data_IF_540664544075
#
_entry.id   IF_540664544075
#
_cell.length_a   1.000
_cell.length_b   1.000
_cell.length_c   1.000
_cell.angle_alpha   90.00
_cell.angle_beta   90.00
_cell.angle_gamma   90.00
#
_symmetry.space_group_name_H-M   'P 1'
#
loop_
_entity.id
_entity.type
_entity.pdbx_description
1 polymer ?
#
# COMPACT_ATOMS: atom_id res chain seq x y z
N UNK A 1 -39.30 -1.28 -62.01
CA UNK A 1 -38.51 -2.01 -60.58
C UNK A 1 -37.34 -1.17 -60.65
N UNK A 2 -37.42 -0.58 -59.10
CA UNK A 2 -36.23 0.82 -58.89
C UNK A 2 -35.50 -0.03 -57.66
N UNK A 3 -34.37 -0.48 -57.79
CA UNK A 3 -33.65 -0.72 -56.69
C UNK A 3 -32.92 0.27 -55.86
N UNK A 4 -33.14 0.12 -54.58
CA UNK A 4 -33.08 1.06 -53.93
C UNK A 4 -31.70 0.42 -53.02
N UNK A 5 -30.78 1.08 -53.53
CA UNK A 5 -29.11 0.66 -52.60
C UNK A 5 -29.28 1.25 -50.94
N UNK A 6 -29.10 0.53 -50.15
CA UNK A 6 -29.02 1.61 -48.96
C UNK A 6 -27.72 1.30 -48.43
N UNK A 7 -27.17 2.33 -48.70
CA UNK A 7 -25.53 2.13 -47.99
C UNK A 7 -25.40 2.49 -46.85
N UNK A 8 -25.06 1.29 -46.20
CA UNK A 8 -25.10 0.79 -44.28
C UNK A 8 -23.91 2.12 -44.24
N UNK A 9 -23.65 2.96 -43.42
CA UNK A 9 -22.81 3.96 -43.19
C UNK A 9 -22.10 3.48 -41.46
N UNK A 10 -21.27 2.66 -41.37
CA UNK A 10 -20.62 2.11 -40.17
C UNK A 10 -19.90 3.05 -39.77
N UNK A 11 -20.38 4.09 -38.85
CA UNK A 11 -20.19 4.82 -37.89
C UNK A 11 -18.66 4.01 -37.13
N UNK A 12 -17.33 3.63 -37.61
CA UNK A 12 -16.39 3.26 -36.70
C UNK A 12 -16.35 4.35 -35.65
N UNK A 13 -16.57 4.25 -34.06
CA UNK A 13 -16.43 5.02 -33.23
C UNK A 13 -15.33 4.29 -33.02
N UNK A 14 -14.11 5.00 -33.55
CA UNK A 14 -12.70 4.67 -32.73
C UNK A 14 -13.12 5.50 -31.20
N UNK A 15 -12.84 4.96 -30.08
CA UNK A 15 -12.34 5.34 -29.02
C UNK A 15 -11.08 5.45 -28.69
N UNK A 16 -10.88 6.63 -28.83
CA UNK A 16 -9.46 7.00 -28.23
C UNK A 16 -9.14 6.81 -26.70
N UNK A 17 -8.80 5.35 -26.49
CA UNK A 17 -8.14 5.34 -25.20
C UNK A 17 -6.75 6.14 -25.18
N UNK A 18 -7.33 7.55 -24.76
CA UNK A 18 -6.10 8.63 -24.19
C UNK A 18 -5.55 7.52 -23.03
N UNK A 19 -3.93 7.01 -23.40
CA UNK A 19 -3.64 7.04 -22.28
C UNK A 19 -3.11 8.49 -21.69
N UNK A 20 -3.61 8.50 -20.25
CA UNK A 20 -3.58 9.76 -19.38
C UNK A 20 -1.82 9.36 -19.00
N UNK A 21 -1.06 10.53 -19.20
CA UNK A 21 0.06 10.62 -18.77
C UNK A 21 0.16 10.37 -17.56
N UNK A 22 1.21 9.62 -17.28
CA UNK A 22 1.18 9.50 -15.52
C UNK A 22 1.58 10.35 -14.95
N UNK A 23 1.79 10.78 -13.73
CA UNK A 23 2.72 11.77 -12.99
C UNK A 23 4.06 11.60 -13.16
N UNK A 24 4.73 10.68 -13.34
CA UNK A 24 6.31 10.26 -14.00
C UNK A 24 6.51 10.69 -15.02
N UNK A 25 5.76 10.53 -15.80
CA UNK A 25 5.76 11.16 -17.43
C UNK A 25 6.05 12.70 -17.21
N UNK A 26 5.09 13.58 -16.57
CA UNK A 26 5.50 14.96 -16.31
C UNK A 26 7.09 15.33 -16.06
N UNK A 27 7.68 14.36 -14.64
CA UNK A 27 8.52 14.62 -14.21
C UNK A 27 10.00 14.31 -15.02
N UNK A 28 9.70 13.12 -16.16
CA UNK A 28 10.79 12.71 -17.20
C UNK A 28 10.84 14.27 -18.18
N UNK A 29 9.76 14.71 -18.50
CA UNK A 29 9.16 15.52 -19.70
C UNK A 29 10.11 16.89 -18.79
N UNK A 30 9.37 17.45 -17.36
CA UNK A 30 10.42 18.12 -16.79
C UNK A 30 11.94 17.91 -16.54
N UNK A 31 12.76 16.76 -16.85
CA UNK A 31 14.07 16.70 -16.94
C UNK A 31 14.61 16.72 -17.95
N UNK A 32 13.79 16.82 -19.37
CA UNK A 32 14.45 16.42 -20.34
C UNK A 32 14.20 17.92 -20.92
N UNK A 33 13.20 18.67 -20.60
CA UNK A 33 13.10 20.14 -20.98
C UNK A 33 14.27 20.78 -20.43
N UNK A 34 14.43 20.40 -19.33
CA UNK A 34 15.66 21.17 -18.15
C UNK A 34 17.25 20.72 -19.33
N UNK A 35 17.31 19.30 -19.40
CA UNK A 35 18.50 18.91 -20.34
C UNK A 35 19.41 19.52 -21.79
N UNK A 36 17.36 19.48 -22.70
CA UNK A 36 17.55 20.67 -23.56
C UNK A 36 17.60 21.89 -23.89
N UNK A 37 17.20 22.64 -22.48
CA UNK A 37 17.45 23.78 -22.10
C UNK A 37 18.84 24.49 -21.52
N UNK A 38 19.67 23.23 -21.52
CA UNK A 38 20.98 23.80 -21.09
C UNK A 38 22.29 22.64 -21.36
N UNK A 39 21.78 22.23 -22.18
CA UNK A 39 22.81 21.06 -23.50
C UNK A 39 23.59 19.74 -22.32
N UNK A 40 22.83 19.67 -21.14
CA UNK A 40 23.51 18.67 -20.11
C UNK A 40 22.03 17.41 -20.55
N UNK A 41 23.51 16.12 -20.27
CA UNK A 41 22.92 14.91 -20.36
C UNK A 41 21.81 14.78 -19.56
N UNK A 42 20.51 13.61 -19.78
CA UNK A 42 19.56 13.02 -18.89
C UNK A 42 20.07 11.85 -18.10
N UNK A 43 19.99 12.51 -16.72
CA UNK A 43 20.71 11.20 -15.88
C UNK A 43 18.93 10.21 -15.35
N UNK A 44 19.29 9.34 -15.72
CA UNK A 44 18.25 8.32 -15.28
C UNK A 44 18.08 7.84 -14.12
N UNK A 45 16.52 7.80 -14.02
CA UNK A 45 16.65 7.47 -12.48
C UNK A 45 17.12 6.03 -12.22
N UNK A 46 17.42 5.75 -11.01
CA UNK A 46 17.57 4.81 -10.03
C UNK A 46 16.54 3.17 -10.53
N UNK A 47 16.87 2.32 -10.81
CA UNK A 47 15.99 1.08 -11.18
C UNK A 47 15.12 0.72 -9.63
N UNK A 48 13.89 0.65 -9.69
CA UNK A 48 12.83 0.44 -8.27
C UNK A 48 12.96 -0.98 -8.57
N UNK A 49 12.76 -1.74 -7.67
CA UNK A 49 12.95 -3.34 -7.18
C UNK A 49 11.92 -3.56 -5.96
N UNK A 50 11.00 -4.74 -6.50
CA UNK A 50 10.39 -4.99 -4.84
C UNK A 50 11.22 -5.65 -3.84
N UNK A 51 10.26 -4.98 -2.68
CA UNK A 51 11.05 -5.63 -1.74
C UNK A 51 10.82 -7.11 -0.98
N UNK A 52 11.74 -7.30 -0.36
CA UNK A 52 11.53 -8.92 -0.02
C UNK A 52 10.69 -9.02 0.99
N UNK A 53 9.25 -9.96 1.01
CA UNK A 53 8.65 -10.01 1.98
C UNK A 53 8.78 -11.33 2.89
N UNK A 54 9.38 -11.37 4.14
CA UNK A 54 9.26 -12.60 4.74
C UNK A 54 7.90 -13.48 5.19
N UNK A 55 8.01 -14.64 4.29
CA UNK A 55 6.91 -14.99 4.99
C UNK A 55 6.65 -15.66 6.27
N UNK A 56 5.43 -15.76 7.18
CA UNK A 56 5.27 -16.09 8.13
C UNK A 56 4.86 -17.09 8.27
N UNK A 57 5.26 -18.84 8.31
CA UNK A 57 4.36 -19.44 8.95
C UNK A 57 3.10 -19.57 9.79
N UNK A 58 2.52 -20.27 9.29
CA UNK A 58 1.38 -20.95 10.05
C UNK A 58 1.94 -21.61 11.16
N UNK A 59 0.92 -20.98 12.11
CA UNK A 59 1.24 -21.44 13.79
C UNK A 59 1.03 -23.09 13.64
N UNK A 60 1.21 -24.13 14.34
CA UNK A 60 1.11 -25.44 14.39
C UNK A 60 0.45 -25.55 15.61
N UNK A 61 -0.35 -26.72 15.54
CA UNK A 61 -1.60 -26.69 16.62
C UNK A 61 -1.19 -28.61 17.38
N UNK A 62 -0.84 -28.92 17.98
CA UNK A 62 -0.80 -29.85 18.79
C UNK A 62 -2.12 -30.79 19.42
N UNK A 63 -3.61 -29.74 19.38
CA UNK A 63 -4.69 -30.10 19.61
C UNK A 63 -5.34 -30.58 18.68
N UNK A 64 -5.92 -31.51 18.60
CA UNK A 64 -7.14 -32.44 18.19
C UNK A 64 -8.00 -32.87 18.80
N UNK A 65 -9.30 -32.41 18.45
CA UNK A 65 -10.42 -32.44 19.29
C UNK A 65 -11.36 -33.60 18.12
N UNK A 66 -11.55 -34.82 18.64
CA UNK A 66 -11.87 -36.02 18.15
C UNK A 66 -13.19 -35.74 17.76
N UNK A 67 -14.15 -36.40 16.46
CA UNK A 67 -14.99 -36.42 15.57
C UNK A 67 -16.16 -37.00 16.93
N UNK A 68 -15.48 -37.86 17.81
CA UNK A 68 -16.67 -38.16 18.25
C UNK A 68 -17.00 -37.45 19.47
N UNK A 69 -16.23 -36.51 20.21
CA UNK A 69 -16.74 -35.57 21.01
C UNK A 69 -17.79 -34.51 20.42
N UNK A 70 -17.08 -34.14 19.87
CA UNK A 70 -18.31 -33.54 18.24
C UNK A 70 -19.12 -33.65 18.29
N UNK A 71 -19.51 -35.09 17.91
CA UNK A 71 -20.97 -35.71 18.03
C UNK A 71 -21.59 -35.86 18.94
N UNK A 72 -21.13 -35.90 20.24
CA UNK A 72 -21.72 -35.91 21.49
C UNK A 72 -22.05 -34.64 21.92
N UNK A 73 -21.55 -33.66 21.79
CA UNK A 73 -21.32 -32.13 21.82
C UNK A 73 -22.49 -31.26 20.38
N UNK A 74 -23.65 -32.13 20.33
CA UNK A 74 -24.55 -31.21 19.31
C UNK A 74 -25.33 -29.70 20.07
N UNK A 75 -25.46 -29.59 21.32
CA UNK A 75 -25.83 -28.62 21.85
C UNK A 75 -24.75 -27.41 21.74
N UNK A 76 -23.78 -27.82 20.92
CA UNK A 76 -22.53 -26.63 21.03
C UNK A 76 -22.73 -25.63 19.83
N UNK A 77 -22.70 -24.66 19.47
CA UNK A 77 -22.80 -23.84 18.30
C UNK A 77 -21.21 -24.33 17.39
N UNK A 78 -20.14 -24.48 18.58
CA UNK A 78 -18.69 -24.18 18.24
C UNK A 78 -18.35 -25.30 17.53
N UNK A 79 -19.21 -26.52 17.60
CA UNK A 79 -18.74 -27.74 16.91
C UNK A 79 -19.28 -27.80 15.65
N UNK A 80 -20.09 -27.14 15.13
CA UNK A 80 -20.55 -27.22 13.99
C UNK A 80 -19.27 -26.33 12.85
N UNK A 81 -18.77 -25.12 14.08
CA UNK A 81 -17.68 -24.20 13.22
C UNK A 81 -16.56 -25.38 13.10
N UNK A 82 -16.28 -26.14 13.81
CA UNK A 82 -15.02 -27.17 13.91
C UNK A 82 -15.37 -28.14 12.79
N UNK A 83 -16.64 -28.94 13.04
CA UNK A 83 -16.81 -29.72 11.53
C UNK A 83 -16.58 -28.89 10.22
N UNK A 84 -17.27 -27.51 10.08
CA UNK A 84 -16.92 -26.91 8.65
C UNK A 84 -15.38 -27.14 8.55
N UNK A 85 -14.33 -26.73 9.77
CA UNK A 85 -13.38 -26.27 9.79
C UNK A 85 -12.46 -27.09 9.14
N UNK A 86 -12.90 -28.75 9.79
CA UNK A 86 -12.04 -30.32 9.65
C UNK A 86 -12.66 -30.69 8.04
N UNK A 87 -13.58 -30.12 7.32
CA UNK A 87 -14.00 -30.62 6.23
C UNK A 87 -12.39 -30.61 5.59
N UNK A 88 -12.81 -31.30 3.74
CA UNK A 88 -12.06 -30.58 3.05
C UNK A 88 -11.22 -29.72 2.64
N UNK A 89 -12.78 -28.46 2.39
CA UNK A 89 -12.67 -27.41 1.82
C UNK A 89 -12.07 -26.29 2.93
N UNK A 90 -12.43 -26.63 4.62
CA UNK A 90 -11.75 -26.05 5.72
C UNK A 90 -10.04 -26.32 5.64
N UNK A 91 -9.91 -27.15 5.38
CA UNK A 91 -8.09 -27.29 5.28
C UNK A 91 -7.76 -26.75 4.26
N UNK A 92 -8.07 -26.69 3.11
CA UNK A 92 -7.60 -25.52 2.26
C UNK A 92 -8.12 -23.85 1.67
N UNK A 93 -8.77 -23.69 2.97
CA UNK A 93 -8.93 -22.84 3.58
C UNK A 93 -8.34 -21.64 3.24
N UNK A 94 -8.71 -20.47 2.73
CA UNK A 94 -7.35 -18.90 2.47
C UNK A 94 -6.86 -18.30 4.19
N UNK A 95 -6.04 -17.59 4.59
CA UNK A 95 -5.71 -17.09 5.71
C UNK A 95 -6.34 -16.63 6.50
N UNK A 96 -6.95 -15.68 5.64
CA UNK A 96 -8.50 -14.86 6.49
C UNK A 96 -9.39 -15.77 7.03
N UNK A 97 -9.69 -16.59 6.62
CA UNK A 97 -11.04 -17.66 6.99
C UNK A 97 -10.27 -18.57 7.91
N UNK A 98 -9.05 -18.91 7.75
CA UNK A 98 -7.93 -19.39 9.37
C UNK A 98 -8.51 -18.36 10.48
N UNK A 99 -7.65 -17.06 10.53
CA UNK A 99 -8.04 -16.13 11.17
C UNK A 99 -9.48 -16.21 12.34
N UNK A 100 -10.50 -15.65 11.11
CA UNK A 100 -11.70 -15.74 11.25
C UNK A 100 -12.75 -16.96 12.38
N UNK A 101 -12.12 -18.52 11.63
CA UNK A 101 -11.98 -19.45 12.46
C UNK A 101 -11.81 -19.28 13.66
N UNK A 102 -10.63 -18.77 14.29
CA UNK A 102 -10.01 -18.89 15.12
C UNK A 102 -10.64 -17.73 16.26
N UNK A 103 -11.07 -16.48 15.93
CA UNK A 103 -11.59 -15.72 16.42
C UNK A 103 -12.82 -15.95 17.06
N UNK A 104 -13.79 -16.81 16.00
CA UNK A 104 -14.96 -17.41 16.50
C UNK A 104 -15.03 -18.72 17.21
N UNK A 105 -14.33 -19.29 16.98
CA UNK A 105 -13.76 -20.44 17.67
C UNK A 105 -13.64 -19.83 19.15
N UNK A 106 -13.01 -18.92 19.54
CA UNK A 106 -12.20 -18.07 21.29
C UNK A 106 -14.02 -17.87 21.54
N UNK A 107 -14.77 -17.19 20.88
CA UNK A 107 -16.03 -16.28 21.21
C UNK A 107 -17.08 -17.29 21.55
N UNK A 108 -16.81 -18.22 21.10
CA UNK A 108 -18.34 -19.55 20.56
C UNK A 108 -17.92 -20.53 21.83
N UNK A 109 -16.80 -21.06 22.30
CA UNK A 109 -15.92 -22.15 22.66
C UNK A 109 -16.69 -22.04 24.32
N UNK A 110 -16.58 -21.10 25.17
CA UNK A 110 -16.60 -20.72 26.22
C UNK A 110 -18.11 -21.24 26.83
N UNK A 111 -19.38 -20.95 25.71
CA UNK A 111 -20.29 -21.23 26.18
C UNK A 111 -20.62 -22.66 26.10
N UNK A 112 -19.86 -23.05 25.19
CA UNK A 112 -19.76 -24.66 25.14
C UNK A 112 -19.23 -25.29 26.55
N UNK A 113 -18.27 -24.75 27.12
CA UNK A 113 -17.37 -25.20 28.12
C UNK A 113 -18.48 -25.25 29.49
N UNK A 114 -19.18 -23.79 29.54
CA UNK A 114 -19.82 -23.92 30.34
C UNK A 114 -21.38 -24.94 30.65
N UNK A 115 -21.58 -25.13 29.28
CA UNK A 115 -22.84 -26.14 29.46
C UNK A 115 -23.26 -26.98 30.05
N UNK A 116 -24.43 -27.65 30.77
CA UNK A 116 -24.08 -28.56 31.63
C UNK A 116 -24.52 -30.04 30.87
N UNK A 117 -24.31 -30.44 29.58
CA UNK A 117 -24.35 -31.33 29.04
C UNK A 117 -23.14 -31.47 28.45
N UNK A 118 -22.06 -30.53 28.53
CA UNK A 118 -20.82 -30.94 28.27
C UNK A 118 -19.82 -32.21 29.01
N UNK A 119 -19.38 -33.15 28.14
CA UNK A 119 -18.63 -33.99 29.46
C UNK A 119 -17.50 -33.33 30.20
N UNK A 120 -16.99 -33.20 31.50
CA UNK A 120 -15.93 -32.87 31.94
C UNK A 120 -14.36 -32.87 30.86
N UNK A 121 -14.22 -34.10 30.28
CA UNK A 121 -13.23 -33.88 28.99
C UNK A 121 -13.31 -33.11 28.14
N UNK A 122 -14.61 -32.68 27.44
CA UNK A 122 -14.63 -32.39 26.44
C UNK A 122 -14.40 -30.17 26.97
N UNK A 123 -14.72 -30.09 27.95
CA UNK A 123 -14.45 -29.23 28.68
C UNK A 123 -13.14 -28.40 28.87
N UNK A 124 -12.50 -29.61 28.99
CA UNK A 124 -10.83 -29.80 29.33
C UNK A 124 -10.16 -29.30 28.05
N UNK A 125 -10.20 -30.05 27.04
CA UNK A 125 -9.90 -30.25 25.94
C UNK A 125 -10.54 -28.60 25.29
N UNK A 126 -11.39 -28.38 24.76
CA UNK A 126 -11.97 -26.66 24.97
C UNK A 126 -11.19 -25.54 25.44
N UNK A 127 -10.97 -25.78 27.01
CA UNK A 127 -10.55 -24.57 27.68
C UNK A 127 -8.90 -24.69 27.56
N UNK A 128 -7.96 -25.74 26.91
CA UNK A 128 -6.94 -25.50 26.52
C UNK A 128 -7.00 -25.23 24.77
N UNK A 129 -7.97 -25.68 24.25
CA UNK A 129 -7.94 -25.24 23.00
C UNK A 129 -8.19 -23.36 22.47
N UNK A 130 -8.92 -22.72 23.39
CA UNK A 130 -9.26 -21.59 23.74
C UNK A 130 -8.27 -20.95 24.02
N UNK A 131 -7.03 -21.37 25.09
CA UNK A 131 -5.94 -20.82 25.90
C UNK A 131 -4.59 -20.69 24.37
N UNK A 132 -4.87 -21.97 23.76
CA UNK A 132 -3.99 -22.10 22.99
C UNK A 132 -4.29 -21.01 21.16
N UNK A 133 -5.39 -20.82 20.99
CA UNK A 133 -5.77 -20.15 20.29
C UNK A 133 -5.85 -18.85 20.60
N UNK A 134 -5.71 -18.33 21.75
CA UNK A 134 -5.60 -16.70 21.81
C UNK A 134 -4.07 -16.67 22.19
N UNK A 135 -3.26 -17.11 21.97
CA UNK A 135 -1.98 -17.10 21.91
C UNK A 135 -1.18 -17.09 20.56
N UNK A 136 -1.97 -18.14 20.20
CA UNK A 136 -1.54 -17.99 18.75
C UNK A 136 -1.74 -16.85 17.87
N UNK A 137 -2.98 -16.41 17.83
CA UNK A 137 -4.03 -15.48 17.35
C UNK A 137 -3.27 -14.18 16.38
N UNK A 138 -2.08 -13.69 17.54
CA UNK A 138 -1.12 -12.61 16.96
C UNK A 138 -0.54 -13.55 15.54
N UNK A 139 0.06 -14.59 15.53
CA UNK A 139 0.94 -15.08 14.76
C UNK A 139 -0.23 -15.72 13.00
N UNK A 140 -1.71 -16.22 13.59
CA UNK A 140 -2.30 -16.21 12.56
C UNK A 140 -2.81 -14.75 11.75
N UNK A 141 -2.83 -13.72 12.28
CA UNK A 141 -2.83 -12.43 11.64
C UNK A 141 -1.23 -12.58 11.14
N UNK A 142 -0.91 -12.14 11.25
CA UNK A 142 0.70 -11.79 10.60
C UNK A 142 1.00 -13.25 9.53
N UNK A 143 0.80 -13.96 9.87
CA UNK A 143 0.67 -15.33 8.58
C UNK A 143 -0.51 -14.70 7.66
N UNK A 144 -1.35 -14.57 8.22
CA UNK A 144 -2.49 -13.89 7.17
C UNK A 144 -2.17 -12.19 5.99
N UNK A 145 -1.23 -11.55 6.66
CA UNK A 145 -0.52 -10.61 6.47
C UNK A 145 0.44 -10.49 5.19
N UNK A 146 0.72 -12.13 5.00
CA UNK A 146 2.04 -12.37 4.23
C UNK A 146 1.95 -13.30 3.26
N UNK A 147 0.77 -13.76 3.33
CA UNK A 147 0.37 -15.01 2.81
C UNK A 147 -1.43 -15.19 1.94
N UNK A 148 -1.83 -14.09 2.82
CA UNK A 148 -3.51 -13.48 2.16
C UNK A 148 -3.03 -12.91 0.64
N UNK A 149 -3.35 -13.23 -0.34
CA UNK A 149 -3.00 -12.62 -1.60
C UNK A 149 -3.08 -11.05 -1.60
N UNK A 150 -4.48 -10.68 -1.72
CA UNK A 150 -4.56 -9.58 -1.22
C UNK A 150 -3.90 -8.35 -0.49
N UNK A 151 -3.25 -9.06 1.00
CA UNK A 151 -2.24 -8.36 1.46
C UNK A 151 -0.65 -8.74 1.25
N UNK A 152 -0.58 -9.63 1.09
CA UNK A 152 0.94 -9.68 0.12
C UNK A 152 1.93 -9.06 -0.84
N UNK A 153 0.70 -8.28 -1.21
CA UNK A 153 0.65 -7.48 -2.77
C UNK A 153 0.75 -6.33 -2.46
N UNK A 154 0.81 -5.78 -1.07
CA UNK A 154 0.34 -4.40 -0.57
C UNK A 154 1.68 -3.45 -0.83
N UNK A 155 3.06 -4.01 -1.03
CA UNK A 155 4.10 -3.83 -0.58
C UNK A 155 4.88 -3.99 -2.31
N UNK A 156 4.22 -4.19 -3.32
CA UNK A 156 4.79 -4.63 -4.38
C UNK A 156 4.54 -3.63 -5.43
N UNK A 157 5.56 -3.60 -6.58
CA UNK A 157 5.55 -2.20 -7.45
C UNK A 157 4.32 -2.45 -8.31
N UNK A 158 3.70 -1.67 -8.59
CA UNK A 158 2.86 -1.81 -9.75
C UNK A 158 2.95 -0.74 -10.98
N UNK A 159 2.40 -1.06 -11.96
CA UNK A 159 2.48 0.07 -13.18
C UNK A 159 1.84 1.45 -13.04
N UNK A 160 0.37 1.11 -12.39
CA UNK A 160 -0.33 2.43 -12.30
C UNK A 160 -0.02 3.13 -10.86
N UNK A 161 -0.01 4.54 -10.73
CA UNK A 161 0.30 5.55 -9.83
C UNK A 161 -1.02 6.30 -9.82
N UNK A 162 -0.88 6.92 -8.18
CA UNK A 162 -1.83 7.80 -7.86
C UNK A 162 -2.19 8.84 -8.71
N UNK A 163 -3.14 9.09 -9.66
CA UNK A 163 -3.14 10.24 -9.98
C UNK A 163 -2.99 11.83 -9.59
N UNK A 164 -2.81 13.00 -10.34
CA UNK A 164 -2.57 14.20 -10.06
C UNK A 164 -3.78 14.94 -8.53
N UNK A 165 -4.86 13.97 -9.08
CA UNK A 165 -5.67 13.93 -8.52
C UNK A 165 -6.29 12.92 -7.10
N UNK A 166 -6.31 13.48 -5.87
CA UNK A 166 -6.79 12.38 -5.09
C UNK A 166 -8.10 11.57 -5.44
N UNK A 167 -7.86 10.47 -5.89
CA UNK A 167 -9.78 9.69 -5.80
C UNK A 167 -10.19 8.97 -4.31
N UNK A 168 -11.48 8.86 -4.41
CA UNK A 168 -11.90 8.52 -3.28
C UNK A 168 -11.77 7.34 -3.02
N UNK A 169 -10.93 6.30 -4.01
CA UNK A 169 -10.28 4.77 -3.19
C UNK A 169 -9.62 5.69 -2.16
N UNK A 170 -8.67 6.52 -1.55
CA UNK A 170 -8.19 6.84 -0.96
C UNK A 170 -8.60 6.81 0.35
N UNK A 171 -10.11 7.49 0.49
CA UNK A 171 -10.81 7.32 1.66
C UNK A 171 -11.30 6.16 2.08
N UNK A 172 -11.50 4.91 0.78
CA UNK A 172 -11.89 4.15 1.45
C UNK A 172 -10.86 2.46 1.90
N UNK A 173 -9.72 2.79 1.21
CA UNK A 173 -8.37 2.77 1.99
C UNK A 173 -8.05 2.15 3.00
N UNK A 174 -8.58 3.69 3.49
CA UNK A 174 -7.66 4.09 5.42
C UNK A 174 -8.67 3.59 5.95
N UNK A 175 -10.14 3.33 5.77
CA UNK A 175 -11.26 2.92 6.41
C UNK A 175 -10.90 1.11 6.57
N UNK A 176 -10.70 0.81 5.34
CA UNK A 176 -10.28 -0.89 4.99
C UNK A 176 -9.06 -1.34 5.92
N UNK A 177 -7.89 -0.13 5.99
CA UNK A 177 -6.56 -0.25 6.95
C UNK A 177 -6.72 -0.06 8.59
N UNK A 178 -8.14 0.68 8.75
CA UNK A 178 -8.04 1.04 10.11
C UNK A 178 -9.12 -0.52 10.88
N UNK A 179 -9.96 -0.86 9.90
CA UNK A 179 -10.48 -2.31 10.18
C UNK A 179 -9.48 -3.63 10.45
N UNK A 180 -8.32 -3.55 9.93
CA UNK A 180 -7.03 -4.42 9.66
C UNK A 180 -6.48 -3.95 11.44
N UNK A 181 -6.23 -2.94 11.50
CA UNK A 181 -5.52 -1.85 12.37
C UNK A 181 -6.40 -2.54 13.91
N UNK A 182 -7.79 -2.24 13.78
CA UNK A 182 -9.06 -2.47 15.51
C UNK A 182 -8.75 -4.07 15.81
N UNK A 183 -8.28 -4.85 14.12
CA UNK A 183 -8.23 -6.83 14.41
C UNK A 183 -6.85 -6.72 15.32
N UNK A 184 -5.60 -5.93 14.99
CA UNK A 184 -4.37 -6.16 15.34
C UNK A 184 -4.20 -5.45 16.71
N UNK A 185 -5.14 -4.35 17.08
CA UNK A 185 -4.95 -3.81 18.11
C UNK A 185 -5.69 -5.18 19.58
N UNK A 186 -6.96 -5.48 18.91
CA UNK A 186 -7.57 -6.25 19.86
C UNK A 186 -7.60 -8.10 19.99
N UNK A 187 -5.89 -7.76 20.01
CA UNK A 187 -5.76 -9.25 19.58
C UNK A 187 -5.39 -9.83 21.32
N UNK A 188 -5.47 -9.08 22.28
CA UNK A 188 -5.69 -9.96 23.96
C UNK A 188 -6.92 -9.95 24.21
N UNK A 189 -7.95 -9.12 23.65
CA UNK A 189 -9.51 -9.23 23.80
C UNK A 189 -10.19 -9.43 22.58
N UNK A 190 -9.92 -11.10 22.05
CA UNK A 190 -10.76 -11.68 20.84
C UNK A 190 -12.32 -11.64 21.31
N UNK A 191 -12.06 -11.60 22.09
CA UNK A 191 -14.16 -11.72 22.15
C UNK A 191 -14.53 -10.50 21.86
N UNK A 192 -13.78 -9.07 21.89
CA UNK A 192 -14.79 -8.13 21.39
C UNK A 192 -14.33 -8.20 19.77
N UNK A 193 -13.96 -8.44 19.08
CA UNK A 193 -13.28 -8.77 17.57
C UNK A 193 -14.68 -9.24 16.91
N UNK A 194 -14.91 -8.17 15.66
CA UNK A 194 -15.71 -8.85 14.69
C UNK A 194 -15.22 -9.11 13.36
N UNK A 195 -15.06 -10.42 13.13
CA UNK A 195 -14.41 -11.30 11.98
C UNK A 195 -15.21 -10.94 10.86
N UNK A 196 -16.05 -9.90 10.72
CA UNK A 196 -16.40 -10.14 9.46
C UNK A 196 -16.49 -9.00 8.46
N UNK A 197 -15.85 -7.88 9.49
CA UNK A 197 -15.17 -6.87 8.37
C UNK A 197 -14.24 -6.72 7.57
N UNK A 198 -13.77 -8.24 7.84
CA UNK A 198 -12.41 -8.67 7.38
C UNK A 198 -12.63 -8.81 5.60
N UNK A 199 -13.50 -9.45 5.25
CA UNK A 199 -14.00 -9.67 3.90
C UNK A 199 -13.97 -8.62 3.11
N UNK A 200 -15.07 -7.36 3.37
CA UNK A 200 -14.88 -6.46 2.79
C UNK A 200 -13.58 -5.37 2.74
N UNK A 201 -13.08 -5.48 3.81
CA UNK A 201 -11.62 -5.05 3.92
C UNK A 201 -10.27 -5.28 2.85
N UNK A 202 -10.56 -6.44 2.97
CA UNK A 202 -9.48 -7.39 2.03
C UNK A 202 -10.11 -6.90 0.37
N UNK A 203 -11.19 -6.51 0.21
CA UNK A 203 -12.13 -6.71 -0.93
C UNK A 203 -11.47 -4.92 -1.79
N UNK A 204 -11.67 -4.32 -0.67
CA UNK A 204 -11.20 -2.73 -0.79
C UNK A 204 -9.58 -3.06 -0.97
N UNK A 205 -8.68 -3.32 -0.36
CA UNK A 205 -6.99 -3.64 -0.50
C UNK A 205 -6.73 -4.18 -1.78
N UNK A 206 -7.56 -5.24 -2.43
CA UNK A 206 -7.40 -5.87 -3.31
C UNK A 206 -7.48 -4.77 -4.94
N UNK A 207 -7.81 -3.65 -4.59
CA UNK A 207 -8.02 -2.50 -5.13
C UNK A 207 -6.75 -1.60 -5.75
N UNK A 208 -5.37 -2.13 -4.80
CA UNK A 208 -4.39 -2.18 -4.75
C UNK A 208 -3.72 -0.29 -4.79
N UNK A 209 -4.80 0.56 -4.03
CA UNK A 209 -4.28 2.01 -3.89
C UNK A 209 -3.05 2.46 -3.27
N UNK A 210 -3.07 0.87 -1.96
CA UNK A 210 -1.72 0.96 -1.69
C UNK A 210 -0.04 1.03 -2.28
N UNK A 211 -0.75 0.02 -3.31
CA UNK A 211 0.50 -0.42 -4.18
C UNK A 211 0.98 0.76 -5.02
N UNK A 212 0.14 1.79 -5.63
CA UNK A 212 0.00 2.77 -6.11
C UNK A 212 0.96 4.20 -5.83
N UNK A 213 0.35 4.22 -4.24
CA UNK A 213 0.76 5.07 -3.27
C UNK A 213 2.30 4.67 -3.06
N UNK A 214 2.54 3.78 -2.95
CA UNK A 214 4.12 3.33 -2.34
C UNK A 214 4.69 3.56 -3.69
N UNK A 215 4.38 2.85 -4.87
CA UNK A 215 5.08 3.31 -6.16
C UNK A 215 4.97 4.86 -6.53
N UNK A 216 4.20 5.38 -6.62
CA UNK A 216 4.28 6.99 -6.75
C UNK A 216 5.16 7.63 -5.88
N UNK A 217 5.28 7.28 -4.64
CA UNK A 217 6.14 7.96 -3.99
C UNK A 217 7.77 7.58 -3.87
N UNK A 218 8.21 6.39 -4.71
CA UNK A 218 9.11 5.98 -5.05
C UNK A 218 9.98 6.47 -6.27
N UNK A 219 9.10 6.41 -7.09
CA UNK A 219 9.42 6.90 -8.51
C UNK A 219 9.52 8.34 -8.38
N UNK A 220 8.65 9.01 -7.91
CA UNK A 220 9.03 11.00 -7.34
C UNK A 220 10.30 10.74 -6.73
N UNK A 221 10.54 10.12 -5.53
CA UNK A 221 12.11 10.62 -5.32
C UNK A 221 13.18 9.63 -5.96
N UNK A 222 12.64 9.06 -7.03
CA UNK A 222 14.08 8.39 -7.93
C UNK A 222 14.46 9.66 -9.31
N UNK A 223 13.37 9.94 -9.96
CA UNK A 223 12.91 11.34 -10.20
C UNK A 223 13.59 12.53 -10.01
N UNK A 224 13.14 13.17 -8.74
CA UNK A 224 13.96 13.87 -7.94
C UNK A 224 15.03 14.18 -7.77
N UNK A 225 15.81 12.50 -7.75
CA UNK A 225 17.23 12.62 -7.09
C UNK A 225 17.88 12.23 -9.19
N UNK A 226 17.41 12.60 -9.80
CA UNK A 226 18.33 11.91 -11.21
C UNK A 226 18.61 13.55 -11.31
N UNK A 227 17.15 13.96 -11.37
CA UNK A 227 16.82 15.39 -11.77
C UNK A 227 17.85 16.72 -10.83
N UNK A 228 17.99 16.10 -9.73
CA UNK A 228 18.82 17.25 -8.68
C UNK A 228 20.40 16.98 -9.46
N UNK A 229 20.69 15.39 -9.88
CA UNK A 229 21.85 14.84 -9.76
C UNK A 229 22.54 16.06 -11.31
N UNK A 230 21.19 15.53 -11.92
CA UNK A 230 21.55 16.34 -13.38
C UNK A 230 21.70 17.88 -13.81
N UNK A 231 21.34 18.53 -12.58
CA UNK A 231 21.22 20.07 -12.51
C UNK A 231 22.86 20.48 -11.97
N UNK A 232 22.81 19.73 -11.20
CA UNK A 232 24.26 19.74 -10.09
C UNK A 232 25.61 19.07 -11.34
N UNK A 233 25.43 18.81 -12.41
CA UNK A 233 25.96 19.51 -13.56
C UNK A 233 26.28 20.77 -14.12
N UNK A 234 25.55 21.65 -13.53
CA UNK A 234 25.75 23.20 -14.46
C UNK A 234 26.35 23.74 -13.33
N UNK A 235 27.58 24.74 -14.39
CA UNK A 235 28.14 25.89 -13.81
C UNK A 235 27.08 26.96 -14.00
N UNK A 236 26.94 26.99 -12.47
CA UNK A 236 26.24 28.54 -11.97
C UNK A 236 27.01 29.82 -12.20
N UNK A 237 27.93 29.60 -11.38
CA UNK A 237 28.55 31.34 -11.41
C UNK A 237 29.74 31.61 -12.78
N UNK A 238 30.30 30.17 -13.22
CA UNK A 238 31.11 30.66 -14.50
C UNK A 238 30.60 30.48 -15.84
N UNK A 239 29.22 30.00 -15.86
CA UNK A 239 28.60 29.53 -16.72
C UNK A 239 27.12 30.37 -16.87
N UNK A 240 25.87 29.43 -16.00
CA UNK A 240 24.33 30.02 -16.42
C UNK A 240 24.38 31.50 -15.73
N UNK A 241 24.73 31.60 -15.13
CA UNK A 241 24.21 33.12 -13.98
C UNK A 241 25.75 34.11 -14.10
N UNK A 242 26.42 33.76 -15.04
CA UNK A 242 27.55 34.71 -15.66
C UNK A 242 26.87 36.58 -15.95
N UNK A 243 27.50 37.16 -15.52
CA UNK A 243 27.21 38.77 -14.88
C UNK A 243 27.38 39.53 -16.48
N UNK A 244 28.46 38.92 -17.26
CA UNK A 244 28.52 39.45 -18.44
C UNK A 244 27.29 38.52 -19.46
N UNK A 245 26.99 37.42 -19.42
CA UNK A 245 26.36 36.09 -19.84
C UNK A 245 24.64 36.68 -19.94
N UNK A 246 24.18 35.40 -20.94
CA UNK A 246 22.97 35.42 -21.57
C UNK A 246 22.08 35.35 -20.18
N UNK A 247 20.95 36.09 -19.31
CA UNK A 247 20.42 35.43 -18.40
C UNK A 247 19.38 35.15 -19.45
N UNK A 248 19.15 34.61 -20.98
CA UNK A 248 17.95 34.40 -20.77
C UNK A 248 17.82 32.67 -21.30
N UNK A 249 18.88 31.89 -20.93
CA UNK A 249 18.78 30.53 -20.83
C UNK A 249 18.49 30.33 -19.63
N UNK A 250 19.20 31.00 -18.39
CA UNK A 250 18.34 31.17 -17.15
C UNK A 250 16.96 31.49 -16.38
N UNK A 251 16.55 32.75 -17.69
CA UNK A 251 14.87 32.68 -17.80
C UNK A 251 14.36 31.52 -18.23
N UNK A 252 14.86 30.91 -18.82
CA UNK A 252 13.94 29.55 -19.50
C UNK A 252 13.87 28.37 -18.85
N UNK A 253 15.10 28.05 -18.17
CA UNK A 253 15.42 26.92 -17.21
C UNK A 253 14.41 27.46 -16.06
N UNK A 254 14.12 28.33 -15.38
CA UNK A 254 13.23 29.03 -14.69
C UNK A 254 11.74 29.29 -14.60
N UNK A 255 11.31 29.06 -16.20
CA UNK A 255 10.25 28.80 -16.57
C UNK A 255 9.79 27.48 -16.92
N UNK A 256 10.54 26.85 -17.08
CA UNK A 256 10.42 24.96 -17.09
C UNK A 256 10.46 24.89 -15.51
N UNK A 257 11.15 24.86 -14.29
CA UNK A 257 10.69 24.70 -12.79
C UNK A 257 9.12 25.18 -12.98
N UNK A 258 8.82 26.64 -12.88
CA UNK A 258 7.82 27.33 -12.71
C UNK A 258 6.69 26.03 -13.15
N UNK A 259 6.46 26.51 -14.56
CA UNK A 259 5.45 25.11 -15.08
C UNK A 259 5.38 24.04 -15.14
N UNK A 260 6.06 23.13 -14.51
CA UNK A 260 6.75 21.65 -14.30
C UNK A 260 6.41 21.80 -12.94
N UNK A 261 7.60 21.75 -11.97
CA UNK A 261 7.74 21.69 -10.77
C UNK A 261 6.99 21.96 -9.68
N UNK A 262 6.83 23.70 -9.64
CA UNK A 262 5.77 24.20 -8.88
C UNK A 262 4.29 24.02 -9.21
N UNK A 263 4.10 24.28 -10.21
CA UNK A 263 2.72 24.17 -10.73
C UNK A 263 2.28 22.77 -10.68
N UNK A 264 3.08 21.32 -10.25
CA UNK A 264 2.43 20.29 -11.22
C UNK A 264 3.15 19.55 -10.14
N UNK A 265 4.22 19.26 -10.13
CA UNK A 265 4.87 18.27 -9.02
C UNK A 265 5.02 18.31 -7.63
N UNK A 266 5.22 19.22 -7.37
CA UNK A 266 5.34 19.82 -6.07
C UNK A 266 4.20 19.76 -4.97
N UNK A 267 3.03 20.23 -5.96
CA UNK A 267 1.40 19.64 -4.98
C UNK A 267 1.24 18.30 -5.09
N UNK A 268 1.72 17.47 -6.13
CA UNK A 268 1.59 16.38 -6.29
C UNK A 268 2.22 15.30 -5.22
N UNK A 269 3.61 15.76 -4.75
CA UNK A 269 4.46 15.32 -4.08
C UNK A 269 3.82 15.25 -3.31
N UNK A 270 3.63 16.96 -2.37
CA UNK A 270 2.37 17.31 -1.24
C UNK A 270 1.48 16.34 -1.26
N UNK A 271 0.81 16.17 -1.82
CA UNK A 271 -0.38 15.63 -1.48
C UNK A 271 -0.16 13.45 -1.33
N UNK A 272 1.07 13.24 -2.05
CA UNK A 272 1.43 12.07 -1.81
C UNK A 272 1.86 11.69 -0.04
N UNK A 273 2.68 12.85 0.36
CA UNK A 273 3.15 12.66 1.61
C UNK A 273 2.03 13.03 2.34
N UNK A 274 0.93 13.67 2.35
CA UNK A 274 -0.03 13.39 3.04
C UNK A 274 -0.79 12.37 2.90
N UNK A 275 -1.03 11.95 1.80
CA UNK A 275 -1.51 9.71 1.72
C UNK A 275 -0.68 8.98 2.39
N UNK A 276 0.21 9.46 2.59
CA UNK A 276 1.70 8.66 2.96
C UNK A 276 1.13 8.45 4.50
N UNK A 277 1.42 9.53 4.87
CA UNK A 277 1.31 10.03 6.85
C UNK A 277 0.37 9.53 7.19
N UNK A 278 -1.44 9.73 6.78
CA UNK A 278 -2.63 9.17 6.87
C UNK A 278 -2.40 7.62 6.94
N UNK A 279 -1.99 7.38 5.64
CA UNK A 279 -1.65 5.53 5.78
C UNK A 279 -0.62 5.36 6.95
N UNK A 280 0.55 6.31 7.34
CA UNK A 280 1.02 5.19 8.40
C UNK A 280 0.60 5.79 9.65
N UNK A 281 0.17 6.48 10.12
CA UNK A 281 -1.13 6.74 10.96
C UNK A 281 -1.99 5.17 11.14
N UNK A 282 -3.17 5.33 10.48
CA UNK A 282 -3.76 3.81 10.32
C UNK A 282 -3.13 2.56 10.16
N UNK A 283 -1.80 2.58 10.00
CA UNK A 283 -0.98 1.09 9.93
C UNK A 283 0.23 1.09 11.32
N UNK A 284 -0.07 2.03 11.56
CA UNK A 284 0.39 2.20 13.18
C UNK A 284 0.03 0.56 14.21
N UNK A 285 -0.93 0.13 14.33
CA UNK A 285 -1.06 -1.14 15.00
C UNK A 285 -0.90 -2.10 14.13
N UNK A 286 -0.62 -2.25 12.98
CA UNK A 286 -0.06 -2.82 12.47
C UNK A 286 1.47 -3.32 12.51
N UNK A 287 1.84 -2.36 12.61
CA UNK A 287 3.42 -1.80 12.43
C UNK A 287 3.87 -2.66 13.53
N UNK A 288 3.22 -1.98 14.55
CA UNK A 288 3.78 -2.50 16.54
C UNK A 288 3.44 -3.80 16.47
N UNK A 289 2.56 -4.06 16.17
CA UNK A 289 2.32 -6.02 15.79
C UNK A 289 3.58 -6.86 15.24
N UNK A 290 3.77 -6.51 13.94
CA UNK A 290 5.35 -6.66 13.58
C UNK A 290 6.25 -6.50 14.21
N UNK A 291 6.73 -5.48 15.14
CA UNK A 291 7.56 -4.98 16.00
C UNK A 291 7.49 -6.22 17.50
N UNK A 292 6.26 -6.46 17.68
CA UNK A 292 6.14 -6.87 19.15
C UNK A 292 6.71 -8.55 18.58
N UNK A 293 6.58 -8.66 17.55
CA UNK A 293 6.66 -10.52 17.12
C UNK A 293 8.43 -10.56 16.31
N UNK A 294 9.10 -9.16 17.11
CA UNK A 294 10.65 -9.20 16.19
C UNK A 294 10.36 -9.48 14.25
N UNK A 295 9.87 -9.10 13.71
CA UNK A 295 9.60 -9.35 12.55
C UNK A 295 9.43 -7.44 11.59
N UNK A 296 9.87 -7.54 10.33
CA UNK A 296 10.49 -6.39 9.39
C UNK A 296 8.82 -6.23 9.36
N UNK A 297 8.11 -5.34 9.14
CA UNK A 297 7.22 -4.67 8.60
C UNK A 297 7.53 -3.94 6.73
N UNK A 298 6.84 -5.32 5.82
CA UNK A 298 7.51 -5.18 4.64
C UNK A 298 6.86 -3.76 3.69
N UNK A 299 5.78 -2.73 4.12
CA UNK A 299 5.90 -1.65 3.99
C UNK A 299 6.68 -0.17 3.80
N UNK A 300 7.62 -0.08 4.83
CA UNK A 300 8.43 0.56 5.75
C UNK A 300 8.41 1.69 5.13
N UNK A 301 6.67 2.27 5.25
CA UNK A 301 6.50 3.85 4.82
C UNK A 301 7.03 4.70 5.33
N UNK A 302 7.13 4.97 6.49
CA UNK A 302 8.01 5.80 6.78
C UNK A 302 9.56 6.34 6.39
N UNK A 303 9.91 5.20 5.71
CA UNK A 303 11.40 5.35 5.15
C UNK A 303 11.09 5.95 3.73
N UNK A 304 10.08 5.63 2.97
CA UNK A 304 9.69 5.85 1.55
C UNK A 304 9.24 7.22 2.00
N UNK A 305 8.41 8.07 3.29
CA UNK A 305 8.20 9.60 3.29
C UNK A 305 9.23 10.44 3.18
N UNK A 306 10.25 9.96 4.23
CA UNK A 306 11.29 10.73 4.20
C UNK A 306 12.16 10.25 3.20
N UNK A 307 12.26 9.57 2.27
CA UNK A 307 13.36 9.88 0.96
C UNK A 307 12.46 10.53 0.22
N UNK A 308 11.28 11.07 0.10
CA UNK A 308 10.39 11.50 -1.14
C UNK A 308 10.70 13.04 -0.36
N UNK A 309 10.21 13.60 1.39
CA UNK A 309 10.51 14.52 1.34
C UNK A 309 11.89 15.29 1.66
N UNK A 310 13.04 14.19 1.95
CA UNK A 310 14.87 14.92 1.89
C UNK A 310 15.29 14.73 0.13
N UNK A 311 14.34 14.39 -1.13
CA UNK A 311 14.63 14.53 -2.02
C UNK A 311 13.89 15.67 -3.14
N UNK A 312 12.84 15.83 -2.65
CA UNK A 312 12.22 17.17 -2.83
C UNK A 312 12.70 18.66 -2.39
N UNK A 313 12.98 18.04 -0.95
CA UNK A 313 13.83 19.21 -0.36
C UNK A 313 15.44 19.83 -1.00
N UNK A 314 16.13 18.46 -1.48
CA UNK A 314 17.59 18.91 -2.26
C UNK A 314 16.94 19.13 -3.20
N UNK A 315 15.92 19.06 -4.15
CA UNK A 315 16.24 19.62 -5.27
C UNK A 315 15.21 21.06 -5.22
N UNK A 316 14.28 21.51 -4.63
CA UNK A 316 14.52 22.84 -3.97
C UNK A 316 15.83 23.70 -4.00
N UNK A 317 16.53 22.90 -2.79
CA UNK A 317 17.79 23.79 -2.31
C UNK A 317 18.59 24.15 -3.42
N UNK A 318 19.00 23.12 -4.12
CA UNK A 318 19.53 24.07 -5.96
C UNK A 318 19.18 24.58 -6.21
N UNK A 319 17.64 25.43 -6.38
CA UNK A 319 16.96 26.22 -7.52
C UNK A 319 16.73 27.45 -6.42
N UNK A 320 16.88 27.20 -4.94
CA UNK A 320 17.33 28.36 -4.14
C UNK A 320 19.04 28.86 -4.11
N UNK A 321 19.48 28.23 -4.32
CA UNK A 321 20.92 28.46 -4.89
C UNK A 321 20.89 29.26 -6.69
N UNK A 322 20.37 28.50 -7.50
CA UNK A 322 20.10 29.04 -8.63
C UNK A 322 19.80 30.63 -8.82
N UNK A 323 18.44 30.56 -8.00
CA UNK A 323 18.09 32.16 -8.00
C UNK A 323 18.92 33.25 -6.76
N UNK A 324 19.78 32.75 -6.17
CA UNK A 324 20.81 33.53 -5.53
C UNK A 324 21.44 33.90 -6.06
N UNK A 325 22.31 33.14 -6.99
CA UNK A 325 23.49 33.03 -8.06
C UNK A 325 23.28 34.00 -9.29
N UNK A 326 21.89 33.85 -9.78
CA UNK A 326 21.54 34.12 -11.19
C UNK A 326 20.56 35.33 -10.66
N UNK A 327 20.87 35.96 -9.83
CA UNK A 327 20.04 37.33 -9.56
C UNK A 327 18.25 37.17 -10.23
N UNK A 328 17.31 36.12 -10.24
CA UNK A 328 15.96 36.13 -10.71
C UNK A 328 15.70 35.82 -9.43
N UNK A 329 14.31 36.64 -9.71
CA UNK A 329 13.41 36.77 -8.54
C UNK A 329 12.40 35.26 -8.52
N UNK A 330 12.34 34.76 -7.50
CA UNK A 330 11.95 33.64 -7.08
C UNK A 330 10.35 34.31 -7.36
N UNK A 331 9.09 33.22 -8.17
CA UNK A 331 8.25 33.37 -8.96
C UNK A 331 7.28 33.48 -7.62
#
# INVERSE_FOLDING_TARGET
MRLVKRIASTLLLFTLVGCSKQPSDIAVEYQQRLASATDIEVILPAPLYNPEVQKIPLPTSELTISMLDIATAGHCKVTNLIAAHNNQLGKVSYPSERLKYNILFIQQAPLCIQHPNTSGELQQTLTHAVQEKKQQLPRHFLHMMTFERELASLSLLIAEEVPLELPAAHSNMLEAVNELAELAVNMDTPENLNPTTLTPALKVLSQRFISSLVTSVRKQTQLNNATTRQLQQLRLRDGLCKISGNKKQAQIINNIFNKYYLSILQPYQAMLSLSTEELIAAWQPIHLLYQNNNLADPLTLQQHLDNLKDSAKAHVKWWQKFYELCEIPPV
#
